data_IF_908914477205
#
_entry.id   IF_908914477205
#
_cell.length_a   1.000
_cell.length_b   1.000
_cell.length_c   1.000
_cell.angle_alpha   90.00
_cell.angle_beta   90.00
_cell.angle_gamma   90.00
#
_symmetry.space_group_name_H-M   'P 1'
#
loop_
_entity.id
_entity.type
_entity.pdbx_description
1 polymer ?
#
# COMPACT_ATOMS: atom_id res chain seq x y z
N UNK A 1 8.05 28.90 5.90
CA UNK A 1 7.86 28.02 3.79
C UNK A 1 7.97 26.10 4.87
N UNK A 2 6.74 25.25 4.79
CA UNK A 2 6.89 24.29 5.14
C UNK A 2 7.96 23.55 4.27
N UNK A 3 9.31 22.93 5.13
CA UNK A 3 9.93 21.70 4.22
C UNK A 3 9.38 20.55 4.32
N UNK A 4 8.24 20.54 4.77
CA UNK A 4 7.36 19.08 4.89
C UNK A 4 7.02 18.42 3.16
N UNK A 5 7.07 17.10 3.32
CA UNK A 5 6.60 16.47 2.11
C UNK A 5 5.63 15.58 2.74
N UNK A 6 4.74 14.81 1.69
CA UNK A 6 4.33 14.01 2.17
C UNK A 6 4.29 12.70 1.06
N UNK A 7 4.19 11.32 1.82
CA UNK A 7 4.43 10.48 1.33
C UNK A 7 3.34 9.67 1.45
N UNK A 8 3.03 9.03 0.32
CA UNK A 8 1.84 8.18 0.33
C UNK A 8 2.31 5.97 0.24
N UNK A 9 2.21 5.84 0.74
CA UNK A 9 2.97 4.11 0.55
C UNK A 9 1.71 2.94 0.37
N UNK A 10 1.47 2.25 -0.64
CA UNK A 10 0.58 1.67 -1.54
C UNK A 10 1.48 0.21 -0.94
N UNK A 11 0.96 -0.65 -0.38
CA UNK A 11 1.28 -2.02 0.38
C UNK A 11 0.18 -3.16 -0.44
N UNK A 12 0.15 -4.08 -1.28
CA UNK A 12 -0.34 -4.99 -1.16
C UNK A 12 0.13 -6.42 -1.36
N UNK A 13 -0.66 -7.35 -1.31
CA UNK A 13 -0.23 -8.57 -1.14
C UNK A 13 0.71 -9.04 -2.72
N UNK A 14 2.13 -9.83 -2.48
CA UNK A 14 2.71 -10.46 -3.65
C UNK A 14 1.69 -11.26 -4.16
N UNK A 15 2.03 -11.77 -5.78
CA UNK A 15 0.73 -12.69 -6.54
C UNK A 15 1.30 -13.72 -5.85
N UNK A 16 0.49 -14.83 -5.95
CA UNK A 16 0.68 -16.10 -5.36
C UNK A 16 0.35 -16.31 -3.54
N UNK A 17 0.31 -15.32 -2.75
CA UNK A 17 -0.13 -15.53 -1.44
C UNK A 17 -1.60 -14.85 -1.17
N UNK A 18 -2.35 -15.93 -0.39
CA UNK A 18 -3.72 -15.94 -0.04
C UNK A 18 -3.75 -14.86 0.30
N UNK A 19 -5.07 -14.14 -0.18
CA UNK A 19 -5.49 -13.12 0.14
C UNK A 19 -6.68 -13.23 0.61
N UNK A 20 -7.01 -13.66 2.11
CA UNK A 20 -8.21 -14.22 3.15
C UNK A 20 -9.39 -12.96 2.90
N UNK A 21 -9.22 -11.78 2.98
CA UNK A 21 -9.83 -10.77 3.44
C UNK A 21 -10.70 -10.82 1.66
N UNK A 22 -9.70 -10.32 0.69
CA UNK A 22 -10.21 -10.34 -0.25
C UNK A 22 -11.01 -11.18 -0.84
N UNK A 23 -10.61 -12.25 -0.51
CA UNK A 23 -11.92 -13.63 -1.20
C UNK A 23 -12.52 -13.34 -0.56
N UNK A 24 -13.19 -13.16 0.85
CA UNK A 24 -14.22 -12.71 1.47
C UNK A 24 -15.30 -11.51 1.13
N UNK A 25 -14.41 -10.66 0.80
CA UNK A 25 -15.17 -9.56 -0.15
C UNK A 25 -15.77 -10.26 -1.55
N UNK A 26 -15.09 -10.56 -2.25
CA UNK A 26 -15.78 -10.82 -3.66
C UNK A 26 -16.29 -11.88 -3.28
N UNK A 27 -16.59 -12.99 -2.26
CA UNK A 27 -17.89 -13.98 -2.05
C UNK A 27 -19.52 -12.83 -1.91
N UNK A 28 -18.85 -12.28 -0.55
CA UNK A 28 -19.63 -11.50 -0.65
C UNK A 28 -20.09 -10.45 -1.32
N UNK A 29 -19.85 -9.69 -2.81
CA UNK A 29 -20.17 -9.09 -3.80
C UNK A 29 -21.58 -9.87 -4.53
N UNK A 30 -20.42 -11.34 -4.70
CA UNK A 30 -21.19 -12.34 -5.10
C UNK A 30 -22.69 -12.63 -4.96
N UNK A 31 -22.51 -12.86 -3.41
CA UNK A 31 -23.82 -13.06 -2.79
C UNK A 31 -24.40 -11.29 -2.88
N UNK A 32 -24.42 -10.51 -3.17
CA UNK A 32 -25.05 -9.17 -3.51
C UNK A 32 -25.67 -9.11 -4.38
N UNK A 33 -25.12 -10.05 -5.58
CA UNK A 33 -25.46 -9.55 -6.75
C UNK A 33 -24.99 -9.18 -7.90
N UNK A 34 -23.81 -9.15 -7.42
CA UNK A 34 -22.52 -8.49 -8.71
C UNK A 34 -21.63 -9.53 -8.91
N UNK A 35 -22.41 -11.02 -9.65
CA UNK A 35 -21.66 -11.62 -10.36
C UNK A 35 -20.67 -11.37 -11.50
N UNK A 36 -20.70 -9.88 -11.96
CA UNK A 36 -19.35 -9.51 -13.15
C UNK A 36 -17.49 -9.79 -11.81
N UNK A 37 -17.78 -9.78 -10.31
CA UNK A 37 -16.98 -9.40 -9.66
C UNK A 37 -15.64 -11.12 -10.10
N UNK A 38 -14.58 -10.61 -10.62
CA UNK A 38 -13.79 -11.19 -10.44
C UNK A 38 -13.07 -11.54 -9.16
N UNK A 39 -11.52 -11.84 -9.39
CA UNK A 39 -10.79 -11.48 -7.91
C UNK A 39 -10.64 -10.18 -7.52
N UNK A 40 -10.78 -10.51 -5.99
CA UNK A 40 -10.51 -9.15 -5.34
C UNK A 40 -9.54 -9.09 -4.91
N UNK A 41 -8.08 -8.31 -4.65
CA UNK A 41 -7.57 -8.52 -3.69
C UNK A 41 -7.30 -7.04 -2.80
N UNK A 42 -7.12 -7.35 -1.65
CA UNK A 42 -7.11 -5.95 -0.79
C UNK A 42 -5.45 -5.67 -0.92
N UNK A 43 -5.25 -4.29 0.17
CA UNK A 43 -4.28 -4.00 0.14
C UNK A 43 -4.23 -2.68 1.39
N UNK A 44 -3.54 -2.01 2.23
CA UNK A 44 -3.27 -0.68 2.35
C UNK A 44 -2.77 0.22 2.19
N UNK A 45 -3.31 1.48 2.39
CA UNK A 45 -2.15 3.25 1.99
C UNK A 45 -2.50 3.63 3.47
N UNK A 46 -0.18 3.63 3.39
CA UNK A 46 -0.39 4.41 4.88
C UNK A 46 0.40 5.99 4.08
N UNK A 47 -0.01 7.14 4.58
CA UNK A 47 0.23 8.29 4.79
C UNK A 47 0.93 8.92 5.28
N UNK A 48 2.20 9.36 5.38
CA UNK A 48 3.68 10.10 6.11
C UNK A 48 3.90 11.31 6.11
N UNK A 49 3.75 11.85 7.09
CA UNK A 49 4.20 13.68 6.58
C UNK A 49 5.70 13.17 6.71
N UNK A 50 6.47 14.10 6.25
CA UNK A 50 7.73 13.69 6.50
C UNK A 50 8.41 15.49 6.79
N UNK A 51 9.37 15.62 7.29
CA UNK A 51 9.72 16.60 7.62
C UNK A 51 11.39 17.23 7.08
N UNK A 52 11.16 16.98 5.72
CA UNK A 52 12.21 16.67 4.36
C UNK A 52 11.52 17.64 3.58
N UNK A 53 12.89 18.32 3.04
CA UNK A 53 12.21 19.03 1.52
C UNK A 53 12.82 18.75 0.23
N UNK A 54 13.82 17.22 0.39
CA UNK A 54 14.43 16.57 -0.92
C UNK A 54 13.50 15.36 -0.97
N UNK A 55 12.62 15.61 -2.34
CA UNK A 55 12.11 14.67 -2.79
C UNK A 55 12.81 13.16 -2.72
N UNK A 56 13.76 13.33 -3.60
CA UNK A 56 14.84 12.18 -3.54
C UNK A 56 14.80 11.43 -2.50
N UNK A 57 15.29 12.19 -1.24
CA UNK A 57 15.70 11.86 -0.02
C UNK A 57 14.73 11.11 0.78
N UNK A 58 13.32 11.99 0.51
CA UNK A 58 12.00 11.27 1.32
C UNK A 58 12.00 10.15 0.39
N UNK A 59 12.12 10.13 -0.39
CA UNK A 59 11.61 8.60 -0.80
C UNK A 59 12.13 7.53 -0.49
N UNK A 60 13.95 8.03 -0.26
CA UNK A 60 14.75 6.86 0.39
C UNK A 60 14.48 6.57 1.28
N UNK A 61 14.08 7.59 2.19
CA UNK A 61 13.77 7.48 3.48
C UNK A 61 12.70 6.48 3.89
N UNK A 62 11.88 6.76 3.17
CA UNK A 62 10.13 5.88 3.20
C UNK A 62 10.33 4.61 3.13
N UNK A 63 11.23 4.38 1.23
CA UNK A 63 11.97 2.83 1.06
C UNK A 63 12.39 1.97 2.47
N UNK A 64 13.39 2.77 2.99
CA UNK A 64 14.07 2.20 3.78
C UNK A 64 12.54 1.73 5.32
N UNK A 65 11.56 2.51 5.63
CA UNK A 65 11.15 2.49 6.78
C UNK A 65 9.80 1.17 6.23
N UNK A 66 9.83 0.91 4.59
CA UNK A 66 8.94 -0.14 4.33
C UNK A 66 9.37 -1.31 4.56
N UNK A 67 10.94 -1.36 4.29
CA UNK A 67 12.08 -2.74 4.84
C UNK A 67 12.16 -3.09 6.06
N UNK A 68 11.59 -1.87 6.68
CA UNK A 68 12.18 -2.30 8.02
C UNK A 68 10.93 -2.51 8.78
N UNK A 69 9.59 -1.94 8.48
CA UNK A 69 8.67 -1.75 9.41
C UNK A 69 7.05 -1.84 8.46
N UNK A 70 6.76 -0.96 7.93
CA UNK A 70 5.50 -0.61 7.23
C UNK A 70 5.10 -2.01 6.25
N UNK A 71 6.04 -2.46 5.45
CA UNK A 71 5.55 -3.88 4.61
C UNK A 71 6.31 -5.09 5.20
N UNK A 72 5.66 -6.42 5.05
CA UNK A 72 6.21 -7.41 5.25
C UNK A 72 6.83 -7.69 3.93
N UNK A 73 8.01 -8.02 3.50
CA UNK A 73 8.77 -8.04 2.26
C UNK A 73 8.60 -9.44 1.95
N UNK A 74 8.47 -10.14 2.60
CA UNK A 74 8.16 -11.63 2.63
C UNK A 74 7.03 -12.20 1.73
N UNK A 75 5.74 -11.30 1.98
CA UNK A 75 4.55 -11.55 1.44
C UNK A 75 4.09 -10.24 0.87
N UNK A 76 3.95 -8.88 1.12
CA UNK A 76 3.99 -7.83 0.68
C UNK A 76 4.83 -6.95 -0.30
N UNK A 77 4.04 -6.20 -1.50
CA UNK A 77 4.81 -5.35 -2.34
C UNK A 77 4.72 -3.65 -1.87
N UNK A 78 5.85 -3.12 -2.14
CA UNK A 78 4.59 -1.64 -1.92
C UNK A 78 5.19 -0.65 -2.80
N UNK A 79 4.64 0.37 -3.19
CA UNK A 79 4.71 1.36 -3.49
C UNK A 79 4.78 3.01 -3.28
N UNK A 80 6.09 3.89 -3.49
CA UNK A 80 5.97 4.81 -2.71
C UNK A 80 5.62 6.22 -3.19
N UNK A 81 4.59 7.08 -3.50
CA UNK A 81 4.63 7.79 -4.00
C UNK A 81 5.06 9.42 -2.86
N UNK A 82 5.65 9.98 -3.43
CA UNK A 82 6.02 11.80 -2.66
C UNK A 82 5.21 12.82 -3.01
N UNK A 83 4.28 13.10 -3.02
CA UNK A 83 3.11 14.54 -2.73
C UNK A 83 3.74 16.10 -1.84
N UNK A 84 4.54 16.71 -3.02
CA UNK A 84 5.22 17.77 -2.67
C UNK A 84 3.72 18.63 -1.85
#
# INVERSE_FOLDING_TARGET
MSSSLKARVFITLKNGVLDPQGKAIGHALNGLGFGSVGEVRQGKVIDLELHESDPAKAKRAVEAMCEKLLANTLIESYRVEIQG
#
